data_IF_115657162565
#
_entry.id   IF_115657162565
#
_cell.length_a   1.000
_cell.length_b   1.000
_cell.length_c   1.000
_cell.angle_alpha   90.00
_cell.angle_beta   90.00
_cell.angle_gamma   90.00
#
_symmetry.space_group_name_H-M   'P 1'
#
loop_
_entity.id
_entity.type
_entity.pdbx_description
1 polymer ?
#
# COMPACT_ATOMS: atom_id res chain seq x y z
N UNK A 1 7.27 -14.50 18.82
CA UNK A 1 5.61 -13.51 18.78
C UNK A 1 5.87 -12.95 18.24
N UNK A 2 5.03 -12.70 16.86
CA UNK A 2 4.89 -11.67 15.50
C UNK A 2 4.43 -10.24 16.19
N UNK A 3 5.14 -9.36 15.74
CA UNK A 3 5.09 -7.79 15.89
C UNK A 3 4.25 -7.43 14.29
N UNK A 4 3.22 -6.89 14.74
CA UNK A 4 2.78 -6.54 13.47
C UNK A 4 2.65 -4.90 13.77
N UNK A 5 3.42 -4.58 12.50
CA UNK A 5 3.97 -3.00 12.29
C UNK A 5 3.40 -2.29 11.11
N UNK A 6 2.88 -1.24 11.78
CA UNK A 6 1.86 -0.32 10.44
C UNK A 6 3.07 -0.27 9.68
N UNK A 7 2.27 -0.86 8.20
CA UNK A 7 2.86 -0.19 7.15
C UNK A 7 2.14 0.29 5.97
N UNK A 8 2.37 1.08 5.40
CA UNK A 8 2.00 1.81 4.44
C UNK A 8 2.46 1.44 3.08
N UNK A 9 1.96 0.76 2.29
CA UNK A 9 2.56 0.35 0.83
C UNK A 9 2.17 1.72 -0.16
N UNK A 10 2.91 1.99 -1.07
CA UNK A 10 2.43 3.45 -2.04
C UNK A 10 3.04 3.07 -3.65
N UNK A 11 1.89 2.77 -4.19
CA UNK A 11 2.32 2.05 -5.80
C UNK A 11 1.37 3.41 -6.62
N UNK A 12 2.54 4.00 -7.43
CA UNK A 12 2.67 5.17 -8.25
C UNK A 12 1.83 6.34 -8.02
N UNK A 13 2.64 6.69 -7.13
CA UNK A 13 2.44 8.29 -6.67
C UNK A 13 3.54 9.44 -6.93
N UNK A 14 2.47 10.43 -7.08
CA UNK A 14 3.87 11.23 -7.29
C UNK A 14 4.61 11.98 -6.67
N UNK A 15 5.57 12.12 -7.33
CA UNK A 15 6.66 12.71 -5.93
C UNK A 15 6.49 14.21 -4.51
N UNK A 16 5.46 14.70 -5.58
CA UNK A 16 5.46 15.71 -4.86
C UNK A 16 4.17 15.34 -3.47
N UNK A 17 3.61 14.09 -3.65
CA UNK A 17 2.80 13.31 -2.63
C UNK A 17 3.75 12.77 -1.49
N UNK A 18 4.58 12.52 -2.57
CA UNK A 18 5.51 11.12 -1.76
C UNK A 18 6.80 12.29 -0.73
N UNK A 19 6.80 13.09 -1.08
CA UNK A 19 7.87 14.18 -0.04
C UNK A 19 6.93 14.93 1.28
N UNK A 20 5.70 14.83 0.72
CA UNK A 20 4.64 15.50 1.74
C UNK A 20 4.30 14.27 3.12
N UNK A 21 4.04 13.06 2.34
CA UNK A 21 3.15 12.31 2.72
C UNK A 21 4.20 11.25 3.58
N UNK A 22 5.26 11.08 3.12
CA UNK A 22 5.97 10.00 3.79
C UNK A 22 6.35 10.43 5.32
N UNK A 23 7.01 12.01 5.51
CA UNK A 23 7.09 12.29 6.77
C UNK A 23 5.83 12.38 7.86
N UNK A 24 4.93 12.43 7.09
CA UNK A 24 3.38 12.28 8.01
C UNK A 24 3.25 11.54 8.64
N UNK A 25 3.22 10.27 7.90
CA UNK A 25 3.28 9.00 8.71
C UNK A 25 4.11 8.33 9.74
N UNK A 26 5.66 8.70 8.66
CA UNK A 26 6.65 8.25 9.64
C UNK A 26 6.63 9.01 11.32
N UNK A 27 6.14 10.02 11.25
CA UNK A 27 5.36 10.78 12.58
C UNK A 27 4.71 10.41 13.31
N UNK A 28 3.48 9.19 12.56
CA UNK A 28 2.62 8.50 13.76
C UNK A 28 2.95 7.28 13.82
N UNK A 29 4.74 6.79 13.39
CA UNK A 29 4.99 5.68 13.86
C UNK A 29 4.65 4.66 12.19
N UNK A 30 4.44 5.05 11.18
CA UNK A 30 4.07 4.13 10.50
C UNK A 30 4.67 3.98 9.15
N UNK A 31 5.62 2.62 8.79
CA UNK A 31 6.58 2.71 8.00
C UNK A 31 5.98 2.66 6.48
N UNK A 32 6.78 3.33 5.79
CA UNK A 32 6.15 4.06 4.31
C UNK A 32 7.52 3.20 3.73
N UNK A 33 6.99 2.34 2.37
CA UNK A 33 7.34 1.09 1.60
C UNK A 33 6.51 1.57 -0.17
N UNK A 34 7.64 2.36 -0.18
CA UNK A 34 7.40 2.88 -1.99
C UNK A 34 7.41 1.59 -3.01
N UNK A 35 6.49 1.38 -3.66
CA UNK A 35 6.75 -0.02 -4.49
C UNK A 35 6.77 0.17 -6.21
N UNK A 36 8.27 0.19 -6.43
CA UNK A 36 8.24 0.40 -7.94
C UNK A 36 7.12 -0.63 -8.40
N UNK A 37 7.53 -0.27 -10.08
CA UNK A 37 6.43 -0.91 -11.22
C UNK A 37 6.68 -2.70 -11.18
N UNK A 38 8.27 -2.69 -11.18
CA UNK A 38 8.56 -4.30 -11.23
C UNK A 38 8.28 -5.07 -10.75
N UNK A 39 7.46 -4.66 -9.17
CA UNK A 39 6.90 -5.53 -8.27
C UNK A 39 5.76 -5.42 -8.05
N UNK A 40 4.91 -4.81 -8.99
CA UNK A 40 3.59 -4.75 -8.87
C UNK A 40 2.86 -6.36 -9.34
N UNK A 41 3.92 -7.44 -9.58
CA UNK A 41 3.16 -8.64 -9.75
C UNK A 41 4.28 -9.63 -8.67
N UNK A 42 4.49 -9.02 -7.10
CA UNK A 42 4.80 -9.88 -6.43
C UNK A 42 3.29 -9.01 -5.04
N UNK A 43 3.04 -10.92 -4.76
CA UNK A 43 1.57 -10.80 -3.76
C UNK A 43 2.43 -9.78 -2.39
N UNK A 44 1.45 -8.90 -2.14
CA UNK A 44 1.50 -8.23 -0.58
C UNK A 44 1.91 -9.04 0.07
N UNK A 45 2.12 -10.35 0.06
CA UNK A 45 2.70 -11.11 1.83
C UNK A 45 4.16 -11.22 1.66
N UNK A 46 4.73 -11.16 0.46
CA UNK A 46 5.64 -11.39 0.45
C UNK A 46 6.44 -9.99 0.18
N UNK A 47 5.86 -8.93 -0.33
CA UNK A 47 6.48 -7.52 -0.10
C UNK A 47 6.17 -7.23 1.12
N UNK A 48 5.58 -7.66 2.12
CA UNK A 48 5.59 -7.38 3.51
C UNK A 48 6.75 -8.24 4.68
N UNK A 49 7.00 -9.13 4.05
CA UNK A 49 7.77 -9.95 4.54
C UNK A 49 7.02 -11.21 5.33
N UNK A 50 5.98 -11.25 5.28
CA UNK A 50 5.13 -12.63 5.72
C UNK A 50 5.75 -14.11 5.21
N UNK A 51 5.52 -14.03 4.21
CA UNK A 51 6.00 -14.88 3.33
C UNK A 51 7.65 -14.67 2.42
N UNK A 52 8.35 -16.20 2.31
CA UNK A 52 9.67 -15.88 2.34
C UNK A 52 9.18 -15.73 0.08
N UNK A 53 10.25 -14.92 -0.40
CA UNK A 53 10.09 -14.74 -1.97
C UNK A 53 10.03 -16.37 -2.29
N UNK A 54 9.65 -16.44 -3.46
CA UNK A 54 8.98 -17.64 -4.08
C UNK A 54 9.51 -16.74 -5.82
N UNK A 55 9.39 -17.87 -6.78
CA UNK A 55 9.23 -17.75 -8.01
C UNK A 55 8.67 -15.92 -8.26
N UNK A 56 8.90 -15.18 -8.37
CA UNK A 56 8.37 -13.82 -9.09
C UNK A 56 8.62 -14.00 -10.28
N UNK A 57 7.18 -13.59 -10.96
CA UNK A 57 6.72 -12.99 -12.29
C UNK A 57 7.40 -11.70 -12.81
N UNK A 58 8.08 -11.30 -13.53
CA UNK A 58 8.54 -10.15 -13.57
C UNK A 58 7.22 -9.36 -14.44
N UNK A 59 7.20 -7.97 -13.94
CA UNK A 59 6.20 -7.18 -14.87
C UNK A 59 6.45 -6.85 -16.09
N UNK A 60 5.88 -6.97 -16.88
CA UNK A 60 5.95 -6.68 -18.42
C UNK A 60 5.91 -5.46 -18.83
N UNK A 61 5.83 -4.42 -17.31
CA UNK A 61 5.52 -2.83 -17.68
C UNK A 61 4.47 -2.35 -17.36
N UNK A 62 3.57 -3.05 -16.97
CA UNK A 62 2.55 -2.42 -16.78
C UNK A 62 2.43 -1.78 -15.45
N UNK A 63 1.44 -0.16 -15.97
CA UNK A 63 1.67 0.45 -14.66
C UNK A 63 0.15 0.61 -14.23
N UNK A 64 0.19 1.48 -13.21
CA UNK A 64 -1.52 1.27 -12.32
C UNK A 64 -1.92 2.87 -13.14
N UNK A 65 -3.21 2.90 -13.21
CA UNK A 65 -3.42 4.39 -14.37
C UNK A 65 -3.76 5.37 -12.73
N UNK A 66 -3.65 4.84 -12.11
CA UNK A 66 -3.41 5.82 -10.41
C UNK A 66 -3.11 5.45 -9.70
N UNK A 67 -2.38 6.45 -8.74
CA UNK A 67 -2.03 6.20 -7.38
C UNK A 67 -2.83 5.06 -6.40
N UNK A 68 -2.15 4.13 -5.35
CA UNK A 68 -2.64 3.23 -4.71
C UNK A 68 -2.51 3.34 -3.49
N UNK A 69 -2.88 3.17 -2.39
CA UNK A 69 -2.51 2.92 -0.86
C UNK A 69 -2.93 1.59 -0.40
N UNK A 70 -2.05 1.48 0.23
CA UNK A 70 -2.49 -0.22 0.87
C UNK A 70 -1.97 -0.01 2.40
N UNK A 71 -2.70 -0.19 3.45
CA UNK A 71 -2.40 -0.18 5.22
C UNK A 71 -2.44 -1.48 5.91
N UNK A 72 -1.35 -1.60 5.66
CA UNK A 72 -1.23 -2.84 6.68
C UNK A 72 -0.64 -2.76 8.42
N UNK A 73 -0.86 -4.00 9.36
CA UNK A 73 -0.40 -3.94 10.45
C UNK A 73 -1.42 -3.03 11.71
N UNK A 74 -2.37 -2.25 10.77
CA UNK A 74 -2.86 -1.02 11.55
C UNK A 74 -4.46 -1.67 12.53
N UNK A 75 -4.60 -1.05 13.52
CA UNK A 75 -6.07 -0.82 14.13
C UNK A 75 -7.11 -0.23 13.16
N UNK A 76 -8.37 -0.54 13.46
CA UNK A 76 -9.30 0.68 13.26
C UNK A 76 -9.27 1.65 12.99
N UNK A 77 -8.93 2.48 14.37
CA UNK A 77 -8.48 3.67 14.47
C UNK A 77 -7.17 4.34 14.17
N UNK A 78 -6.07 3.10 13.40
CA UNK A 78 -4.48 3.66 12.98
C UNK A 78 -5.03 3.52 11.35
N UNK A 79 -6.21 2.76 10.98
CA UNK A 79 -6.50 3.65 9.81
C UNK A 79 -7.00 4.53 9.74
N UNK A 80 -8.13 4.85 10.96
CA UNK A 80 -9.07 6.18 10.29
C UNK A 80 -8.20 7.20 10.81
N UNK A 81 -6.63 7.13 12.01
CA UNK A 81 -5.74 8.32 11.75
C UNK A 81 -5.08 8.85 10.38
N UNK A 82 -4.78 7.70 9.48
CA UNK A 82 -4.48 7.56 8.33
C UNK A 82 -5.16 8.78 7.18
N UNK A 83 -6.45 8.11 7.53
CA UNK A 83 -7.66 8.84 6.12
C UNK A 83 -7.82 9.90 6.98
N UNK A 84 -7.49 10.37 8.02
CA UNK A 84 -7.64 11.70 8.66
C UNK A 84 -6.65 12.39 8.45
N UNK A 85 -5.53 11.77 8.17
CA UNK A 85 -4.02 12.33 7.77
C UNK A 85 -4.25 13.11 6.40
N UNK A 86 -4.69 12.06 5.65
CA UNK A 86 -4.70 12.41 4.20
C UNK A 86 -5.68 14.09 3.72
N UNK A 87 -7.18 13.58 4.38
CA UNK A 87 -8.07 14.64 4.24
C UNK A 87 -7.41 16.06 5.06
N UNK A 88 -6.94 16.22 6.47
CA UNK A 88 -6.32 17.46 6.52
C UNK A 88 -5.16 18.03 5.75
N UNK A 89 -4.54 17.42 5.20
CA UNK A 89 -3.35 17.47 4.34
C UNK A 89 -3.57 18.00 2.80
N UNK A 90 -4.95 17.76 2.86
CA UNK A 90 -5.29 17.39 1.04
C UNK A 90 -5.01 16.84 0.02
N UNK A 91 -4.23 15.39 0.75
CA UNK A 91 -3.50 14.85 -0.27
C UNK A 91 -4.64 13.67 -0.87
N UNK A 92 -4.61 14.11 -2.10
CA UNK A 92 -5.87 12.89 -2.48
C UNK A 92 -5.08 11.31 -2.82
N UNK A 93 -5.35 10.40 -2.64
CA UNK A 93 -5.37 9.23 -3.43
C UNK A 93 -6.82 8.40 -3.18
N UNK A 94 -7.24 8.29 -4.33
CA UNK A 94 -8.81 7.59 -4.52
C UNK A 94 -8.59 6.14 -4.27
N UNK A 95 -7.82 5.43 -4.36
CA UNK A 95 -7.45 3.82 -4.13
C UNK A 95 -6.83 3.73 -2.97
N UNK A 96 -7.74 3.17 -1.91
CA UNK A 96 -7.21 2.87 -0.10
C UNK A 96 -7.69 1.41 -0.46
N UNK A 97 -6.66 0.41 0.44
CA UNK A 97 -7.29 -0.75 0.97
C UNK A 97 -6.26 -0.86 2.55
N UNK A 98 -6.86 -1.75 2.94
CA UNK A 98 -6.36 -1.98 4.09
C UNK A 98 -6.62 -3.89 3.92
N UNK A 99 -5.21 -4.24 4.22
CA UNK A 99 -4.71 -6.09 3.63
C UNK A 99 -5.70 -6.98 5.03
N UNK A 100 -6.35 -8.15 4.52
CA UNK A 100 -6.71 -8.93 5.09
C UNK A 100 -6.58 -10.07 4.80
N UNK A 101 -6.57 -11.15 5.63
CA UNK A 101 -6.23 -12.90 5.13
C UNK A 101 -6.24 -13.25 3.56
N UNK A 102 -7.83 -12.33 3.16
CA UNK A 102 -7.73 -12.29 1.81
C UNK A 102 -7.06 -12.19 0.80
N UNK A 103 -7.08 -11.03 0.81
CA UNK A 103 -6.29 -10.14 -0.44
C UNK A 103 -4.62 -10.45 0.22
N UNK A 104 -3.81 -10.81 1.11
CA UNK A 104 -2.22 -11.09 1.26
C UNK A 104 -1.38 -11.51 0.36
N UNK A 105 -2.36 -12.61 -0.41
CA UNK A 105 -1.96 -13.22 -1.47
C UNK A 105 -1.88 -12.80 -3.00
N UNK A 106 -2.43 -11.19 -3.25
CA UNK A 106 -3.08 -10.65 -4.12
C UNK A 106 -1.72 -10.02 -4.20
N UNK A 107 -1.67 -9.82 -5.64
CA UNK A 107 -0.54 -8.64 -6.20
C UNK A 107 -1.34 -7.30 -6.33
N UNK A 108 -0.73 -6.51 -6.29
CA UNK A 108 -0.98 -4.93 -6.60
C UNK A 108 -2.23 -4.87 -7.72
N UNK A 109 -2.08 -5.56 -9.35
CA UNK A 109 -2.74 -5.97 -10.20
C UNK A 109 -3.76 -6.30 -9.91
N UNK A 110 -4.09 -7.37 -8.61
CA UNK A 110 -5.04 -7.92 -8.57
C UNK A 110 -6.22 -7.17 -7.66
N UNK A 111 -5.09 -6.29 -6.55
CA UNK A 111 -5.88 -5.37 -5.41
C UNK A 111 -6.57 -4.20 -6.23
N UNK A 112 -5.95 -3.78 -7.40
CA UNK A 112 -5.89 -2.48 -8.01
C UNK A 112 -7.19 -3.22 -9.15
N UNK A 113 -7.58 -4.35 -9.53
CA UNK A 113 -8.91 -4.89 -10.29
C UNK A 113 -9.70 -4.48 -9.52
N UNK A 114 -9.59 -5.08 -7.97
CA UNK A 114 -10.91 -5.29 -6.75
C UNK A 114 -11.57 -3.86 -6.70
N UNK A 115 -10.42 -2.82 -6.17
CA UNK A 115 -10.75 -1.93 -5.83
C UNK A 115 -11.49 -1.26 -7.41
N UNK A 116 -11.12 -1.07 -8.30
CA UNK A 116 -11.68 -0.76 -9.63
C UNK A 116 -13.36 -1.51 -9.54
N UNK A 117 -13.86 -2.36 -9.37
CA UNK A 117 -14.57 -3.02 -9.40
C UNK A 117 -15.61 -2.07 -8.57
N UNK A 118 -15.49 -1.79 -7.15
CA UNK A 118 -16.14 -1.23 -5.88
C UNK A 118 -16.32 -0.09 -6.34
N UNK A 119 -15.47 0.49 -7.26
CA UNK A 119 -16.31 2.00 -7.29
C UNK A 119 -17.49 2.16 -7.58
#
# INVERSE_FOLDING_TARGET
MEQTYPVVLLYHTPEGILKRLTPLLRQQGISVRVIRKELYTVPLEMLLGLKQPDKILQNPGIELPEPMLVMHGMSPEGVDAVLKLLRENKIRIDLKAVTTPTNLSWTALQMFAELQRER
#
